data_IF_220048430436
#
_entry.id   IF_220048430436
#
_cell.length_a   1.000
_cell.length_b   1.000
_cell.length_c   1.000
_cell.angle_alpha   90.00
_cell.angle_beta   90.00
_cell.angle_gamma   90.00
#
_symmetry.space_group_name_H-M   'P 1'
#
loop_
_entity.id
_entity.type
_entity.pdbx_description
1 polymer ?
#
# COMPACT_ATOMS: atom_id res chain seq x y z
N UNK A 1 18.41 9.22 -14.01
CA UNK A 1 16.75 9.60 -14.37
C UNK A 1 16.17 9.87 -12.98
N UNK A 2 15.52 10.94 -13.27
CA UNK A 2 15.38 11.65 -12.30
C UNK A 2 13.28 10.66 -11.45
N UNK A 3 13.66 10.46 -10.64
CA UNK A 3 12.37 9.56 -10.49
C UNK A 3 11.35 10.45 -9.63
N UNK A 4 10.14 10.88 -10.34
CA UNK A 4 9.16 12.18 -9.55
C UNK A 4 8.69 10.55 -8.01
N UNK A 5 8.98 11.21 -6.99
CA UNK A 5 8.08 10.72 -5.96
C UNK A 5 7.25 11.83 -5.37
N UNK A 6 6.24 11.47 -5.70
CA UNK A 6 4.88 12.10 -4.69
C UNK A 6 4.04 13.86 -6.02
N UNK A 7 3.48 13.47 -6.39
CA UNK A 7 2.58 14.84 -6.45
C UNK A 7 1.75 15.07 -5.21
N UNK A 8 1.98 16.31 -4.50
CA UNK A 8 1.28 16.36 -3.77
C UNK A 8 -0.16 15.65 -3.57
N UNK A 9 -1.13 15.72 -4.83
CA UNK A 9 -2.27 15.06 -4.91
C UNK A 9 -2.45 13.98 -4.08
N UNK A 10 -1.56 13.39 -3.92
CA UNK A 10 -1.47 11.63 -2.67
C UNK A 10 -2.11 12.20 -1.69
N UNK A 11 -1.45 12.98 -0.91
CA UNK A 11 -1.71 13.48 0.46
C UNK A 11 -3.45 14.18 0.39
N UNK A 12 -3.74 15.09 -0.95
CA UNK A 12 -5.27 15.40 -0.94
C UNK A 12 -6.36 14.72 -1.32
N UNK A 13 -5.57 13.56 -1.61
CA UNK A 13 -6.83 12.48 -2.20
C UNK A 13 -6.92 11.27 -1.40
N UNK A 14 -5.66 11.63 0.07
CA UNK A 14 -6.00 10.39 0.97
C UNK A 14 -6.80 11.28 1.90
N UNK A 15 -6.65 12.48 2.29
CA UNK A 15 -7.65 12.90 3.05
C UNK A 15 -9.02 13.64 2.74
N UNK A 16 -8.95 13.38 1.24
CA UNK A 16 -10.54 13.92 0.87
C UNK A 16 -10.99 12.51 0.78
N UNK A 17 -10.57 11.23 0.57
CA UNK A 17 -10.43 9.88 0.22
C UNK A 17 -11.45 9.70 1.92
N UNK A 18 -10.44 9.53 3.00
CA UNK A 18 -10.61 9.71 4.13
C UNK A 18 -12.04 10.82 4.91
N UNK A 19 -11.85 11.98 4.68
CA UNK A 19 -12.78 12.42 4.82
C UNK A 19 -13.97 12.56 4.23
N UNK A 20 -14.13 12.29 2.82
CA UNK A 20 -15.29 11.43 2.48
C UNK A 20 -15.87 10.44 2.89
N UNK A 21 -15.27 9.18 3.16
CA UNK A 21 -15.82 8.12 3.65
C UNK A 21 -16.32 8.35 5.46
N UNK A 22 -15.61 9.34 5.90
CA UNK A 22 -16.25 9.68 7.05
C UNK A 22 -17.40 10.39 7.18
N UNK A 23 -17.73 11.40 6.05
CA UNK A 23 -18.79 12.23 5.69
C UNK A 23 -20.17 11.28 5.38
N UNK A 24 -19.49 9.98 4.07
CA UNK A 24 -20.25 9.41 4.00
C UNK A 24 -21.27 8.81 5.08
N UNK A 25 -20.47 7.91 5.64
CA UNK A 25 -20.57 7.34 7.57
C UNK A 25 -21.63 8.03 7.92
N UNK A 26 -21.12 9.28 8.39
CA UNK A 26 -22.02 10.64 9.12
C UNK A 26 -23.65 10.32 8.35
N UNK A 27 -23.22 10.76 6.70
CA UNK A 27 -24.61 10.68 6.10
C UNK A 27 -24.88 9.75 5.11
N UNK A 28 -25.42 8.10 5.49
CA UNK A 28 -25.16 7.33 4.78
C UNK A 28 -26.26 7.32 3.53
N UNK A 29 -27.50 7.77 3.64
CA UNK A 29 -28.45 8.26 2.83
C UNK A 29 -27.94 8.41 1.50
N UNK A 30 -26.76 9.47 1.25
CA UNK A 30 -25.56 10.03 0.00
C UNK A 30 -25.34 8.48 -0.88
N UNK A 31 -25.09 7.54 0.14
CA UNK A 31 -24.69 6.25 -0.61
C UNK A 31 -25.83 5.60 -1.26
N UNK A 32 -27.09 5.93 -1.47
CA UNK A 32 -28.21 5.27 -1.93
C UNK A 32 -28.50 5.92 -3.73
N UNK A 33 -27.79 7.15 -3.67
CA UNK A 33 -27.41 8.01 -5.17
C UNK A 33 -27.19 6.60 -5.86
N UNK A 34 -27.58 6.19 -6.82
CA UNK A 34 -27.21 5.69 -7.54
C UNK A 34 -26.24 5.95 -8.87
N UNK A 35 -24.99 5.65 -8.71
CA UNK A 35 -23.84 6.31 -9.60
C UNK A 35 -22.81 6.88 -9.00
N UNK A 36 -23.03 7.38 -7.42
CA UNK A 36 -22.43 9.05 -6.80
C UNK A 36 -20.96 7.99 -6.38
N UNK A 37 -21.04 6.96 -5.70
CA UNK A 37 -19.89 6.26 -5.48
C UNK A 37 -18.75 5.69 -6.28
N UNK A 38 -19.23 5.55 -7.44
CA UNK A 38 -18.58 4.73 -8.61
C UNK A 38 -17.49 6.29 -9.40
N UNK A 39 -18.23 7.79 -9.00
CA UNK A 39 -17.57 8.62 -10.10
C UNK A 39 -16.95 9.79 -9.24
N UNK A 40 -17.59 9.58 -7.47
CA UNK A 40 -16.48 9.95 -6.29
C UNK A 40 -15.54 9.74 -6.12
N UNK A 41 -14.88 8.30 -6.19
CA UNK A 41 -13.94 7.18 -6.02
C UNK A 41 -13.01 6.62 -7.19
N UNK A 42 -13.03 7.36 -8.61
CA UNK A 42 -12.67 6.07 -9.69
C UNK A 42 -11.53 5.54 -9.34
N UNK A 43 -10.28 6.08 -8.68
CA UNK A 43 -9.01 5.60 -8.37
C UNK A 43 -9.22 4.00 -7.15
N UNK A 44 -10.65 4.17 -5.98
CA UNK A 44 -10.92 3.10 -5.22
C UNK A 44 -11.83 2.33 -6.42
N UNK A 45 -12.16 2.41 -6.98
CA UNK A 45 -13.44 1.41 -8.24
C UNK A 45 -12.18 0.40 -8.60
N UNK A 46 -11.20 1.73 -9.30
CA UNK A 46 -10.28 0.92 -9.93
C UNK A 46 -9.57 -0.65 -9.24
N UNK A 47 -9.03 0.16 -8.17
CA UNK A 47 -8.22 -0.95 -7.01
C UNK A 47 -8.99 -2.31 -6.63
N UNK A 48 -10.78 -1.93 -6.08
CA UNK A 48 -11.33 -2.87 -6.31
C UNK A 48 -11.56 -3.96 -7.19
N UNK A 49 -11.79 -3.43 -8.37
CA UNK A 49 -11.93 -4.30 -10.10
C UNK A 49 -10.57 -5.18 -10.30
N UNK A 50 -9.47 -4.47 -9.32
CA UNK A 50 -8.52 -5.21 -9.49
C UNK A 50 -8.05 -6.26 -8.57
N UNK A 51 -8.68 -5.94 -7.39
CA UNK A 51 -8.42 -6.96 -6.20
C UNK A 51 -9.66 -8.44 -6.32
N UNK A 52 -10.89 -7.74 -7.01
CA UNK A 52 -12.28 -8.81 -7.94
C UNK A 52 -11.50 -9.93 -8.86
N UNK A 53 -10.86 -9.07 -9.61
CA UNK A 53 -9.81 -9.85 -10.44
C UNK A 53 -8.40 -11.05 -10.00
N UNK A 54 -8.23 -10.92 -9.21
CA UNK A 54 -7.04 -11.44 -8.44
C UNK A 54 -7.72 -12.89 -7.50
N UNK A 55 -8.62 -12.10 -7.14
CA UNK A 55 -9.80 -13.16 -6.50
C UNK A 55 -9.87 -13.78 -6.94
N UNK A 56 -10.94 -13.84 -8.14
CA UNK A 56 -11.60 -14.46 -9.36
C UNK A 56 -10.12 -15.57 -9.84
N UNK A 57 -9.09 -14.93 -10.18
CA UNK A 57 -7.66 -15.96 -10.57
C UNK A 57 -7.48 -16.90 -9.82
N UNK A 58 -7.45 -16.29 -8.49
CA UNK A 58 -7.49 -17.37 -7.52
C UNK A 58 -7.91 -18.51 -6.81
N UNK A 59 -9.22 -18.01 -6.66
CA UNK A 59 -9.99 -19.08 -6.89
C UNK A 59 -10.60 -20.20 -7.77
N UNK A 60 -9.92 -19.70 -9.51
CA UNK A 60 -9.90 -20.93 -10.12
C UNK A 60 -8.65 -21.92 -9.92
N UNK A 61 -7.98 -21.45 -8.99
CA UNK A 61 -6.72 -22.66 -8.72
C UNK A 61 -6.80 -22.94 -7.67
N UNK A 62 -8.36 -22.78 -7.00
CA UNK A 62 -8.10 -23.53 -5.46
C UNK A 62 -8.51 -24.99 -5.69
N UNK A 63 -7.78 -25.62 -4.95
CA UNK A 63 -7.76 -27.06 -4.72
C UNK A 63 -8.30 -27.67 -3.09
N UNK A 64 -9.32 -27.54 -2.87
CA UNK A 64 -10.04 -28.13 -1.51
C UNK A 64 -9.13 -29.35 -0.85
N UNK A 65 -8.37 -30.09 -1.37
CA UNK A 65 -8.01 -30.97 -0.74
C UNK A 65 -6.59 -31.22 -0.20
N UNK A 66 -6.31 -29.70 -0.75
CA UNK A 66 -4.60 -29.31 -0.29
C UNK A 66 -5.01 -28.36 1.14
N UNK A 67 -3.50 -28.73 1.76
CA UNK A 67 -3.52 -27.54 2.73
C UNK A 67 -3.48 -25.51 2.34
N UNK A 68 -4.51 -25.18 3.17
CA UNK A 68 -4.37 -23.96 2.49
C UNK A 68 -3.02 -23.24 2.21
N UNK A 69 -2.47 -22.78 1.28
CA UNK A 69 -1.32 -21.95 0.63
C UNK A 69 -1.26 -20.33 1.26
N UNK A 70 -2.50 -19.80 1.62
CA UNK A 70 -2.37 -18.66 2.05
C UNK A 70 -3.44 -18.14 2.42
N UNK A 71 -4.06 -16.56 3.04
CA UNK A 71 -5.58 -16.51 3.77
C UNK A 71 -6.26 -16.67 2.61
N UNK A 72 -6.00 -16.58 1.54
CA UNK A 72 -7.48 -16.47 0.53
C UNK A 72 -7.74 -18.29 0.50
N UNK A 73 -6.94 -19.08 0.53
CA UNK A 73 -7.31 -20.32 0.45
C UNK A 73 -7.90 -21.34 2.10
N UNK A 74 -7.35 -20.50 2.43
CA UNK A 74 -7.76 -20.66 4.10
C UNK A 74 -9.52 -20.18 4.58
N UNK A 75 -9.47 -18.85 3.72
CA UNK A 75 -10.69 -18.18 4.02
C UNK A 75 -11.81 -19.62 3.21
N UNK A 76 -11.43 -19.44 2.03
CA UNK A 76 -12.20 -20.33 1.45
C UNK A 76 -12.52 -21.68 1.76
N UNK A 77 -11.73 -22.35 2.40
CA UNK A 77 -11.67 -23.80 3.38
C UNK A 77 -13.26 -23.57 4.35
N UNK A 78 -13.05 -22.35 5.58
CA UNK A 78 -14.12 -21.83 6.44
C UNK A 78 -15.16 -21.65 5.64
N UNK A 79 -15.16 -21.13 4.35
CA UNK A 79 -16.52 -20.36 3.39
C UNK A 79 -17.46 -22.11 3.45
N UNK A 80 -16.84 -23.41 2.70
CA UNK A 80 -17.26 -24.64 2.54
C UNK A 80 -17.73 -25.48 4.02
N UNK A 81 -16.85 -25.10 5.01
CA UNK A 81 -17.07 -25.85 6.11
C UNK A 81 -18.61 -25.03 6.97
N UNK A 82 -19.02 -23.64 6.47
CA UNK A 82 -20.00 -22.95 7.07
C UNK A 82 -21.26 -23.06 6.08
N UNK A 83 -21.18 -23.83 4.22
CA UNK A 83 -22.57 -23.54 4.04
C UNK A 83 -23.78 -23.46 4.54
N UNK A 84 -23.60 -24.65 5.55
CA UNK A 84 -25.00 -24.79 6.30
C UNK A 84 -25.18 -24.11 7.56
N UNK A 85 -24.46 -22.69 7.99
CA UNK A 85 -24.74 -21.78 8.76
C UNK A 85 -24.87 -20.49 8.66
N UNK A 86 -26.17 -20.29 8.64
CA UNK A 86 -26.56 -18.72 8.37
C UNK A 86 -26.45 -18.08 8.87
N UNK A 87 -25.64 -18.08 10.01
CA UNK A 87 -25.05 -16.96 11.02
C UNK A 87 -23.48 -16.86 10.72
N UNK A 88 -23.03 -17.35 9.75
CA UNK A 88 -21.52 -17.39 8.97
C UNK A 88 -20.95 -16.10 8.52
N UNK A 89 -20.09 -15.27 9.30
CA UNK A 89 -19.04 -14.41 8.68
C UNK A 89 -18.28 -14.65 7.46
N UNK A 90 -18.45 -16.19 7.17
CA UNK A 90 -17.39 -16.76 5.97
C UNK A 90 -18.26 -17.04 4.68
N UNK A 91 -18.27 -15.71 4.01
CA UNK A 91 -18.71 -15.30 2.97
C UNK A 91 -18.29 -14.50 1.73
N UNK A 92 -18.23 -14.73 0.43
CA UNK A 92 -17.99 -13.72 -0.40
C UNK A 92 -17.62 -12.35 -0.53
N UNK A 93 -18.74 -11.30 0.53
CA UNK A 93 -18.55 -10.12 0.57
C UNK A 93 -17.63 -10.02 1.33
N UNK A 94 -17.55 -10.78 2.69
CA UNK A 94 -15.91 -10.72 3.52
C UNK A 94 -14.74 -10.83 3.06
N UNK A 95 -14.80 -12.17 2.37
CA UNK A 95 -13.58 -12.30 1.73
C UNK A 95 -13.05 -10.95 1.00
N UNK A 96 -13.90 -10.37 0.36
CA UNK A 96 -13.29 -9.35 -0.64
C UNK A 96 -12.79 -8.14 0.87
N UNK A 97 -13.75 -7.69 1.19
CA UNK A 97 -13.01 -7.09 2.38
C UNK A 97 -11.72 -7.09 3.25
N UNK A 98 -11.78 -8.27 3.53
CA UNK A 98 -10.51 -8.56 4.47
C UNK A 98 -9.42 -8.74 3.51
N UNK A 99 -9.35 -8.78 2.22
CA UNK A 99 -8.63 -8.54 1.57
C UNK A 99 -7.90 -7.48 0.77
N UNK A 100 -9.12 -6.33 0.74
CA UNK A 100 -9.23 -4.88 0.43
C UNK A 100 -8.54 -4.18 1.65
N UNK A 101 -8.81 -4.73 2.95
CA UNK A 101 -8.13 -4.02 4.11
C UNK A 101 -6.38 -4.22 4.35
N UNK A 102 -6.59 -5.65 3.90
CA UNK A 102 -5.36 -6.02 4.44
C UNK A 102 -4.02 -5.25 3.25
N UNK A 103 -4.75 -5.69 2.00
CA UNK A 103 -3.72 -4.98 0.77
C UNK A 103 -3.77 -3.42 1.11
N UNK A 104 -4.69 -3.10 1.45
CA UNK A 104 -4.76 -1.73 1.52
C UNK A 104 -4.11 -1.30 3.10
N UNK A 105 -3.89 -1.68 3.85
CA UNK A 105 -2.99 -1.50 5.27
C UNK A 105 -1.66 -1.45 4.87
N UNK A 106 -1.21 -2.77 4.00
CA UNK A 106 -0.26 -2.85 3.57
C UNK A 106 0.82 -1.80 2.48
N UNK A 107 -0.13 -1.71 1.55
CA UNK A 107 0.62 -0.84 0.26
C UNK A 107 0.98 0.57 1.06
N UNK A 108 -0.32 1.22 2.04
CA UNK A 108 -0.03 2.62 2.46
C UNK A 108 1.07 2.63 3.29
N UNK A 109 1.07 1.75 4.36
CA UNK A 109 1.80 1.96 5.32
C UNK A 109 3.55 1.78 4.92
N UNK A 110 3.39 0.71 4.11
CA UNK A 110 5.11 0.31 3.65
C UNK A 110 5.25 0.96 2.28
N UNK A 111 4.78 1.85 1.74
CA UNK A 111 5.60 2.71 0.70
C UNK A 111 5.65 4.33 1.19
N UNK A 112 4.94 4.57 2.22
CA UNK A 112 5.06 5.63 3.28
C UNK A 112 6.29 5.23 4.19
N UNK A 113 6.68 4.44 4.54
CA UNK A 113 8.22 4.11 5.43
C UNK A 113 9.17 3.97 3.97
N UNK A 114 8.80 3.29 3.40
CA UNK A 114 10.31 3.34 2.31
C UNK A 114 10.19 4.80 1.52
N UNK A 115 9.28 5.85 1.15
CA UNK A 115 9.38 6.84 0.97
C UNK A 115 9.95 8.16 2.40
N UNK A 116 9.29 7.27 3.50
CA UNK A 116 10.38 8.35 4.74
C UNK A 116 12.30 7.59 4.36
N UNK A 117 12.21 6.11 4.29
CA UNK A 117 13.41 5.96 4.71
C UNK A 117 14.46 6.55 3.40
N UNK A 118 14.00 6.50 1.84
CA UNK A 118 14.54 7.57 0.67
C UNK A 118 15.00 8.52 1.12
N UNK A 119 13.80 9.56 1.98
CA UNK A 119 14.15 10.66 2.10
C UNK A 119 15.77 11.21 2.94
N UNK A 120 15.09 9.98 4.11
CA UNK A 120 16.53 10.49 5.44
C UNK A 120 17.53 9.63 4.69
N UNK A 121 17.71 9.18 3.89
CA UNK A 121 19.12 8.75 3.27
C UNK A 121 19.58 9.67 1.83
N UNK A 122 18.76 10.52 1.69
CA UNK A 122 19.14 11.47 0.66
C UNK A 122 19.66 12.61 1.76
N UNK A 123 19.29 12.72 3.23
CA UNK A 123 19.19 14.07 3.89
C UNK A 123 20.70 13.15 4.88
N UNK A 124 20.51 12.35 5.08
CA UNK A 124 21.92 11.81 5.79
C UNK A 124 22.68 11.01 5.15
N UNK A 125 23.94 11.32 4.29
CA UNK A 125 24.78 10.61 3.30
C UNK A 125 25.89 9.61 3.80
N UNK A 126 26.25 9.86 4.95
CA UNK A 126 26.94 9.90 6.30
C UNK A 126 26.58 8.28 6.42
N UNK A 127 24.91 8.12 6.81
CA UNK A 127 24.36 7.25 7.32
C UNK A 127 24.37 6.06 5.73
N UNK A 128 24.16 6.45 4.60
CA UNK A 128 23.76 5.59 3.60
C UNK A 128 25.30 5.19 3.06
N UNK A 129 25.88 5.35 3.39
CA UNK A 129 27.22 4.75 3.14
C UNK A 129 27.85 3.79 3.90
N UNK A 130 27.61 3.67 5.35
CA UNK A 130 27.80 2.79 6.06
C UNK A 130 27.11 1.52 5.65
N UNK A 131 25.51 1.56 5.58
CA UNK A 131 24.37 0.63 5.08
C UNK A 131 25.03 -0.32 3.96
N UNK A 132 25.73 -0.14 3.16
CA UNK A 132 25.87 -0.60 1.68
C UNK A 132 26.74 -2.43 2.14
N UNK A 133 27.53 -2.68 2.98
CA UNK A 133 27.98 -3.98 3.43
C UNK A 133 26.91 -4.78 4.74
N UNK A 134 26.00 -4.62 4.61
CA UNK A 134 24.82 -5.10 5.67
C UNK A 134 24.13 -5.98 5.56
N UNK A 135 24.13 -7.09 4.30
CA UNK A 135 23.43 -7.77 3.54
C UNK A 135 23.13 -9.34 3.81
N UNK A 136 24.11 -10.11 5.14
CA UNK A 136 23.96 -11.05 5.00
C UNK A 136 23.29 -11.54 5.90
N UNK A 137 22.44 -11.19 6.93
CA UNK A 137 21.59 -12.09 7.61
C UNK A 137 20.56 -12.05 8.21
N UNK A 138 19.70 -10.47 8.02
CA UNK A 138 18.44 -9.73 8.16
C UNK A 138 17.37 -9.82 7.22
N UNK A 139 17.35 -11.09 6.57
CA UNK A 139 16.23 -11.44 5.52
C UNK A 139 15.00 -12.04 5.90
N UNK A 140 14.30 -11.22 6.86
CA UNK A 140 12.73 -11.71 7.07
C UNK A 140 11.67 -10.12 7.02
N UNK A 141 11.65 -9.01 6.34
CA UNK A 141 11.42 -8.49 6.56
C UNK A 141 10.89 -7.94 4.75
N UNK A 142 9.69 -7.93 4.21
CA UNK A 142 9.77 -7.25 2.89
C UNK A 142 10.13 -6.02 2.95
N UNK A 143 10.46 -4.70 3.62
CA UNK A 143 10.55 -3.63 3.85
C UNK A 143 12.07 -3.34 3.97
N UNK A 144 12.61 -4.31 4.74
CA UNK A 144 13.78 -4.50 4.79
C UNK A 144 14.39 -4.98 3.45
N UNK A 145 14.41 -5.79 3.17
CA UNK A 145 14.53 -6.59 1.71
C UNK A 145 15.00 -5.28 0.62
N UNK A 146 13.57 -5.09 0.37
CA UNK A 146 13.29 -4.16 -0.76
C UNK A 146 14.44 -2.42 -0.29
N UNK A 147 14.45 -2.11 0.77
CA UNK A 147 14.86 -1.14 0.93
C UNK A 147 16.57 -1.35 0.80
N UNK A 148 17.17 -2.35 1.49
CA UNK A 148 18.79 -2.85 1.56
C UNK A 148 18.90 -3.17 -0.29
N UNK A 149 18.33 -3.60 -0.90
CA UNK A 149 18.05 -3.87 -2.08
C UNK A 149 18.38 -2.19 -3.07
N UNK A 150 17.75 -1.88 -2.61
CA UNK A 150 17.65 -0.13 -3.11
C UNK A 150 19.09 0.13 -2.93
N UNK A 151 19.32 0.08 -1.61
CA UNK A 151 20.62 1.16 -1.26
C UNK A 151 21.78 0.35 -1.87
N UNK A 152 21.99 -1.36 -1.77
CA UNK A 152 23.10 -1.77 -2.41
C UNK A 152 23.57 -1.35 -3.98
N UNK A 153 22.35 -1.55 -4.60
CA UNK A 153 22.67 -0.96 -6.24
C UNK A 153 22.84 0.34 -6.65
N UNK A 154 21.85 1.51 -5.82
CA UNK A 154 22.42 2.88 -6.19
C UNK A 154 22.63 3.77 -4.89
N UNK A 155 23.41 4.95 -5.57
CA UNK A 155 23.19 6.07 -4.70
C UNK A 155 22.30 6.98 -4.95
N UNK A 156 21.80 7.44 -3.61
CA UNK A 156 20.82 8.62 -3.92
C UNK A 156 20.90 9.61 -3.15
N UNK A 157 20.93 11.00 -4.21
CA UNK A 157 21.33 12.09 -4.01
C UNK A 157 20.21 13.33 -4.11
N UNK A 158 19.99 14.38 -3.58
CA UNK A 158 19.22 15.55 -4.63
C UNK A 158 19.39 16.02 -5.50
N UNK A 159 18.42 16.28 -6.50
CA UNK A 159 18.84 16.65 -8.24
C UNK A 159 19.80 17.90 -7.78
N UNK A 160 20.56 18.05 -8.54
CA UNK A 160 21.47 19.15 -8.74
C UNK A 160 20.38 20.77 -9.11
N UNK A 161 21.12 21.73 -8.59
CA UNK A 161 20.17 22.71 -8.12
C UNK A 161 18.57 22.85 -7.70
N UNK A 162 18.91 21.92 -6.98
CA UNK A 162 17.17 22.17 -6.22
C UNK A 162 17.51 21.92 -4.47
N UNK A 163 16.72 22.80 -4.19
CA UNK A 163 16.96 22.82 -2.84
C UNK A 163 16.54 21.79 -1.74
N UNK A 164 17.44 21.61 -0.45
CA UNK A 164 17.57 20.40 0.68
C UNK A 164 15.91 20.09 0.58
N UNK A 165 15.36 19.09 0.26
CA UNK A 165 14.23 18.59 0.80
C UNK A 165 13.16 18.81 2.34
N UNK A 166 12.48 19.46 2.68
CA UNK A 166 12.07 19.70 4.49
C UNK A 166 11.88 17.94 4.57
N UNK A 167 12.44 18.02 5.79
CA UNK A 167 12.15 16.72 6.82
C UNK A 167 10.64 16.89 7.59
N UNK A 168 9.90 18.04 7.21
CA UNK A 168 8.71 18.28 8.23
C UNK A 168 7.43 17.48 6.96
N UNK A 169 7.17 16.06 8.31
CA UNK A 169 5.98 15.66 7.42
C UNK A 169 4.03 16.62 7.08
N UNK A 170 3.52 16.34 6.32
CA UNK A 170 2.26 16.46 6.10
C UNK A 170 1.48 16.01 6.60
N UNK A 171 1.13 15.99 7.88
CA UNK A 171 0.38 15.54 8.77
C UNK A 171 -1.21 15.00 8.18
N UNK A 172 -1.17 13.82 8.16
CA UNK A 172 -1.86 12.97 7.29
C UNK A 172 -2.21 11.30 8.02
N UNK A 173 -3.12 10.92 7.70
CA UNK A 173 -3.38 9.38 8.20
C UNK A 173 -2.79 8.31 7.12
N UNK A 174 -1.68 7.84 6.44
CA UNK A 174 -0.35 8.47 7.42
C UNK A 174 0.15 9.33 7.78
N UNK A 175 0.99 9.73 8.08
CA UNK A 175 2.40 11.02 7.72
C UNK A 175 2.71 10.85 6.64
N UNK A 176 2.78 11.13 5.67
CA UNK A 176 3.80 11.71 4.40
C UNK A 176 4.71 12.63 4.42
N UNK A 177 5.95 12.38 4.25
CA UNK A 177 6.83 13.00 3.26
C UNK A 177 6.59 14.89 2.60
N UNK A 178 6.59 15.43 2.19
CA UNK A 178 6.25 17.03 1.77
C UNK A 178 6.84 16.42 0.11
N UNK A 179 6.27 16.16 -0.83
CA UNK A 179 6.61 16.16 -2.27
C UNK A 179 8.56 16.34 -2.59
N UNK A 180 8.63 15.40 -3.20
CA UNK A 180 10.46 15.55 -3.30
C UNK A 180 10.55 15.20 -4.56
N UNK A 181 12.00 15.39 -5.19
CA UNK A 181 12.75 14.83 -6.21
C UNK A 181 13.72 14.46 -5.46
N UNK A 182 14.18 13.11 -6.41
CA UNK A 182 15.76 12.38 -6.05
C UNK A 182 16.61 11.97 -7.44
N UNK A 183 17.64 11.92 -7.24
CA UNK A 183 18.16 11.34 -8.32
C UNK A 183 18.54 9.83 -7.92
N UNK A 184 18.84 8.66 -8.95
CA UNK A 184 19.11 6.86 -8.40
C UNK A 184 20.10 7.14 -9.22
N UNK A 185 21.54 6.86 -8.84
CA UNK A 185 22.95 6.94 -9.64
C UNK A 185 23.18 5.40 -9.35
N UNK A 186 23.57 4.46 -10.54
CA UNK A 186 23.87 2.91 -9.96
C UNK A 186 25.09 3.29 -9.83
N UNK A 187 25.66 2.23 -8.52
CA UNK A 187 26.86 2.20 -7.57
C UNK A 187 27.82 1.19 -8.96
#
# INVERSE_FOLDING_TARGET
>A
MALLIGDGLWSVVIFTAIFLLLFLNAVPVLLRIPGLPGKAFPKLTAFINSLDKMLIEHKTSWDPTQSPRDLTDAFLAEMEKAKENPESTFNDQNLRIVMFDLFGAGIVTSSTTLSWALLLMILHPDVQSRRACLGEPLARMELFLFFTCLLQRFSFSVPAGQPRPSDQGVYALPVTPTPYELCAVVR
#
